data_IF_000713925059
#
_entry.id   IF_000713925059
#
_cell.length_a   1.000
_cell.length_b   1.000
_cell.length_c   1.000
_cell.angle_alpha   90.00
_cell.angle_beta   90.00
_cell.angle_gamma   90.00
#
_symmetry.space_group_name_H-M   'P 1'
#
loop_
_entity.id
_entity.type
_entity.pdbx_description
1 polymer ?
#
# COMPACT_ATOMS: atom_id res chain seq x y z
N UNK A 1 22.41 15.92 17.59
CA UNK A 1 20.50 15.42 17.43
C UNK A 1 20.06 15.99 16.09
N UNK A 2 19.75 15.24 15.04
CA UNK A 2 18.73 15.63 14.55
C UNK A 2 17.44 15.40 14.48
N UNK A 3 16.79 16.26 14.14
CA UNK A 3 15.36 16.75 14.96
C UNK A 3 14.63 16.67 12.94
N UNK A 4 14.22 15.41 12.86
CA UNK A 4 13.41 15.27 11.32
C UNK A 4 12.04 15.29 11.72
N UNK A 5 11.56 16.82 11.32
CA UNK A 5 10.33 17.59 10.95
C UNK A 5 10.17 16.97 9.98
N UNK A 6 9.23 15.69 9.84
CA UNK A 6 8.46 15.06 8.70
C UNK A 6 7.36 16.18 9.19
N UNK A 7 7.12 17.08 8.02
CA UNK A 7 5.43 17.94 7.96
C UNK A 7 4.53 16.95 8.03
N UNK A 8 3.99 16.49 8.76
CA UNK A 8 3.21 15.47 9.02
C UNK A 8 1.31 16.40 8.67
N UNK A 9 1.70 16.32 7.16
CA UNK A 9 -0.20 17.04 6.58
C UNK A 9 -0.85 15.47 7.69
N UNK A 10 -1.91 16.02 7.45
CA UNK A 10 -2.69 15.23 8.61
C UNK A 10 -3.34 14.03 7.88
N UNK A 11 -2.25 12.82 8.33
CA UNK A 11 -2.99 11.27 7.58
C UNK A 11 -4.27 11.26 7.81
N UNK A 12 -5.50 11.58 8.68
CA UNK A 12 -6.62 11.47 8.70
C UNK A 12 -7.98 12.00 7.70
N UNK A 13 -7.02 13.28 6.79
CA UNK A 13 -7.88 13.30 5.39
C UNK A 13 -7.95 12.49 4.61
N UNK A 14 -7.04 11.41 3.90
CA UNK A 14 -7.00 9.95 3.25
C UNK A 14 -7.36 8.93 3.61
N UNK A 15 -7.69 8.93 4.81
CA UNK A 15 -8.16 7.81 5.50
C UNK A 15 -9.66 7.90 5.62
N UNK A 16 -10.31 7.41 4.36
CA UNK A 16 -11.74 7.32 4.07
C UNK A 16 -12.32 5.81 4.78
N UNK A 17 -12.38 5.85 6.25
CA UNK A 17 -12.87 4.87 6.79
C UNK A 17 -14.10 4.75 6.44
N UNK A 18 -14.66 5.42 5.30
CA UNK A 18 -16.56 5.44 4.91
C UNK A 18 -16.41 5.18 3.54
N UNK A 19 -15.55 5.73 2.70
CA UNK A 19 -15.92 5.54 0.77
C UNK A 19 -16.50 4.24 0.40
N UNK A 20 -16.49 4.76 -0.67
CA UNK A 20 -17.18 2.98 -1.57
C UNK A 20 -15.82 2.37 -1.87
N UNK A 21 -14.73 3.07 -1.62
CA UNK A 21 -13.44 2.38 -2.04
C UNK A 21 -12.86 1.89 -0.57
N UNK A 22 -13.51 0.48 -0.09
CA UNK A 22 -12.42 -0.32 1.30
C UNK A 22 -12.61 -1.09 0.28
N UNK A 23 -11.22 -1.60 0.09
CA UNK A 23 -10.80 -3.04 -0.55
C UNK A 23 -10.75 -3.59 0.01
N UNK A 24 -11.74 -5.02 -0.19
CA UNK A 24 -12.13 -6.19 0.31
C UNK A 24 -10.74 -7.59 0.14
N UNK A 25 -10.99 -7.06 -0.99
CA UNK A 25 -9.76 -8.35 -1.64
C UNK A 25 -8.40 -7.56 -2.90
N UNK A 26 -7.29 -8.50 -1.94
CA UNK A 26 -5.86 -7.95 -3.05
C UNK A 26 -5.54 -9.15 -3.45
N UNK A 27 -4.95 -9.58 -4.56
CA UNK A 27 -4.69 -10.67 -5.23
C UNK A 27 -3.77 -10.22 -6.34
N UNK A 28 -2.24 -11.26 -5.79
CA UNK A 28 -1.06 -10.88 -6.84
C UNK A 28 -1.56 -11.68 -8.23
N UNK A 29 -1.37 -11.00 -9.42
CA UNK A 29 -1.11 -11.69 -10.55
C UNK A 29 0.34 -12.18 -11.17
N UNK A 30 -0.18 -13.06 -12.06
CA UNK A 30 1.18 -13.75 -12.35
C UNK A 30 2.42 -12.46 -13.72
N UNK A 31 1.03 -11.63 -14.23
CA UNK A 31 1.63 -10.67 -14.85
C UNK A 31 2.51 -9.64 -14.34
N UNK A 32 2.77 -9.62 -12.64
CA UNK A 32 3.04 -8.41 -11.51
C UNK A 32 2.05 -7.50 -11.35
N UNK A 33 0.73 -7.37 -11.35
CA UNK A 33 0.35 -6.71 -10.91
C UNK A 33 -0.59 -7.00 -9.78
N UNK A 34 -1.26 -5.98 -9.52
CA UNK A 34 -2.32 -6.32 -7.92
C UNK A 34 -3.29 -6.16 -8.78
N UNK A 35 -4.14 -7.14 -8.04
CA UNK A 35 -5.98 -7.30 -8.68
C UNK A 35 -6.72 -7.19 -7.59
N UNK A 36 -7.41 -5.57 -7.27
CA UNK A 36 -7.72 -4.88 -6.28
C UNK A 36 -9.17 -4.98 -6.31
N UNK A 37 -10.31 -5.45 -5.35
CA UNK A 37 -11.47 -5.49 -5.39
C UNK A 37 -12.35 -4.82 -4.39
N UNK A 38 -12.78 -4.07 -4.49
CA UNK A 38 -13.38 -3.02 -3.95
C UNK A 38 -14.98 -3.57 -3.02
N UNK A 39 -15.34 -2.82 -2.66
CA UNK A 39 -17.18 -3.52 -1.96
C UNK A 39 -17.95 -3.65 -2.77
N UNK A 40 -18.25 -3.18 -4.01
CA UNK A 40 -19.09 -2.91 -5.04
C UNK A 40 -18.58 -4.46 -5.70
N UNK A 41 -17.77 -5.18 -5.43
CA UNK A 41 -16.79 -6.17 -6.40
C UNK A 41 -16.57 -6.07 -7.40
N UNK A 42 -16.07 -4.44 -7.69
CA UNK A 42 -15.02 -4.04 -9.37
C UNK A 42 -14.13 -4.55 -9.05
N UNK A 43 -13.01 -5.25 -9.79
CA UNK A 43 -11.62 -5.81 -9.72
C UNK A 43 -10.72 -5.20 -10.63
N UNK A 44 -9.99 -4.17 -10.20
CA UNK A 44 -8.83 -3.49 -10.73
C UNK A 44 -7.82 -3.44 -11.13
N UNK A 45 -6.72 -3.93 -11.93
CA UNK A 45 -5.97 -4.62 -11.72
C UNK A 45 -4.98 -3.36 -11.29
N UNK A 46 -3.87 -2.82 -10.57
CA UNK A 46 -3.20 -1.58 -10.38
C UNK A 46 -1.75 -2.39 -10.11
N UNK A 47 -0.79 -1.07 -10.41
CA UNK A 47 0.87 -0.93 -9.79
C UNK A 47 0.77 -0.57 -8.59
N UNK A 48 1.32 -0.71 -7.97
CA UNK A 48 1.60 -0.27 -6.64
C UNK A 48 2.69 0.77 -6.35
N UNK A 49 3.17 1.85 -5.97
CA UNK A 49 4.07 2.81 -6.28
C UNK A 49 4.67 2.19 -4.89
N UNK A 50 6.26 3.23 -4.74
CA UNK A 50 7.08 3.23 -3.87
C UNK A 50 6.53 3.87 -2.54
N UNK A 51 5.36 4.30 -2.36
CA UNK A 51 4.51 4.96 -1.29
C UNK A 51 4.02 4.01 -0.35
N UNK A 52 3.95 2.78 -0.60
CA UNK A 52 3.27 1.35 -0.64
C UNK A 52 4.13 1.50 0.81
N UNK A 53 3.19 1.13 2.09
CA UNK A 53 4.42 0.50 3.23
C UNK A 53 3.35 -0.72 4.40
N UNK A 54 4.20 -0.44 4.97
CA UNK A 54 3.88 -1.84 5.95
C UNK A 54 3.63 -1.09 7.46
N UNK A 55 2.72 -1.44 8.22
CA UNK A 55 2.48 -0.06 9.31
C UNK A 55 2.06 -1.18 10.08
N UNK A 56 2.61 -2.01 11.29
CA UNK A 56 1.82 -2.97 12.00
C UNK A 56 1.38 -4.04 11.40
N UNK A 57 0.17 -4.31 11.90
CA UNK A 57 -0.82 -4.94 11.23
C UNK A 57 -1.46 -4.60 9.83
N UNK A 58 -1.42 -3.50 9.71
CA UNK A 58 -2.08 -2.61 8.14
C UNK A 58 -1.04 -2.84 7.56
N UNK A 59 -1.54 -2.74 5.80
CA UNK A 59 -0.84 -2.07 4.90
C UNK A 59 -1.36 -0.56 4.30
N UNK A 60 -0.31 0.07 3.87
CA UNK A 60 -0.91 1.28 3.32
C UNK A 60 -0.24 1.27 1.72
N UNK A 61 -1.49 0.74 0.92
CA UNK A 61 -1.55 0.67 -0.52
C UNK A 61 -1.37 1.80 -1.28
N UNK A 62 -0.61 2.13 -2.08
CA UNK A 62 -0.52 3.46 -3.17
C UNK A 62 -0.22 2.98 -4.31
N UNK A 63 -1.30 3.56 -5.46
CA UNK A 63 -1.32 3.86 -7.02
C UNK A 63 -1.62 5.48 -7.62
N UNK A 64 -1.19 4.82 -8.80
CA UNK A 64 -1.93 6.10 -9.78
C UNK A 64 -3.36 5.43 -10.39
N UNK A 65 -4.07 5.81 -10.61
CA UNK A 65 -5.50 5.60 -11.43
C UNK A 65 -5.04 6.08 -13.16
N UNK A 66 -5.75 5.43 -13.99
CA UNK A 66 -5.73 5.80 -15.31
C UNK A 66 -5.77 7.29 -15.20
N UNK A 67 -6.48 8.18 -14.69
CA UNK A 67 -6.53 9.26 -14.68
C UNK A 67 -5.52 10.17 -13.71
N UNK A 68 -4.81 9.18 -13.54
CA UNK A 68 -3.33 9.67 -12.59
C UNK A 68 -3.26 10.44 -11.33
N UNK A 69 -4.75 10.17 -11.21
CA UNK A 69 -4.58 10.44 -9.40
C UNK A 69 -4.23 9.72 -8.46
N UNK A 70 -3.37 9.86 -7.14
CA UNK A 70 -3.06 9.62 -6.13
C UNK A 70 -4.31 8.54 -5.46
N UNK A 71 -4.16 6.99 -5.55
CA UNK A 71 -5.41 6.60 -4.76
C UNK A 71 -4.02 6.15 -3.51
N UNK A 72 -4.77 6.15 -2.15
CA UNK A 72 -4.40 5.48 -1.28
C UNK A 72 -5.27 4.44 -0.34
N UNK A 73 -4.94 3.35 -0.27
CA UNK A 73 -5.73 2.26 0.90
C UNK A 73 -5.18 1.76 1.94
N UNK A 74 -5.63 1.69 2.97
CA UNK A 74 -5.42 0.50 4.36
C UNK A 74 -6.05 -0.73 4.34
N UNK A 75 -5.61 -1.57 4.13
CA UNK A 75 -5.46 -3.08 4.41
C UNK A 75 -5.82 -3.07 5.70
N UNK A 76 -6.43 -3.54 6.75
CA UNK A 76 -6.50 -4.31 8.05
C UNK A 76 -6.56 -6.19 7.90
N UNK A 77 -4.88 -5.88 7.94
CA UNK A 77 -4.75 -8.12 8.17
C UNK A 77 -6.19 -8.88 9.10
N UNK A 78 -6.36 -8.36 9.94
CA UNK A 78 -7.69 -9.02 10.52
C UNK A 78 -8.61 -9.56 9.82
N UNK A 79 -8.96 -8.61 8.75
CA UNK A 79 -9.96 -8.70 7.94
C UNK A 79 -9.87 -9.51 6.37
N UNK A 80 -8.10 -9.65 6.22
CA UNK A 80 -7.76 -9.57 4.82
C UNK A 80 -7.46 -11.52 4.81
N UNK A 81 -7.37 -11.81 3.49
CA UNK A 81 -6.97 -13.56 3.43
C UNK A 81 -5.96 -13.41 4.05
N UNK A 82 -5.55 -14.81 4.76
CA UNK A 82 -4.16 -14.49 5.27
C UNK A 82 -2.77 -14.58 4.48
N UNK A 83 -3.07 -15.75 3.62
CA UNK A 83 -1.96 -16.01 2.63
C UNK A 83 -1.38 -14.61 1.92
N UNK A 84 -2.50 -14.13 0.51
CA UNK A 84 -2.38 -12.97 0.01
C UNK A 84 -1.71 -12.15 0.79
N UNK A 85 -2.15 -11.31 2.30
CA UNK A 85 -1.82 -10.48 2.85
C UNK A 85 -0.50 -10.77 3.14
N UNK A 86 0.15 -11.81 3.35
CA UNK A 86 1.50 -12.31 4.02
C UNK A 86 2.52 -11.80 2.91
N UNK A 87 1.87 -12.77 1.83
CA UNK A 87 2.65 -12.69 0.82
C UNK A 87 3.11 -11.12 -0.19
N UNK A 88 2.38 -10.05 0.51
CA UNK A 88 2.10 -8.81 -0.25
C UNK A 88 3.19 -7.84 1.45
N UNK A 89 2.88 -7.95 2.51
CA UNK A 89 3.83 -7.90 3.41
C UNK A 89 4.90 -7.93 3.15
N UNK A 90 5.57 -8.97 3.19
CA UNK A 90 6.93 -9.54 2.37
C UNK A 90 7.48 -9.03 1.68
N UNK A 91 6.53 -9.09 0.61
CA UNK A 91 7.23 -7.68 -0.91
C UNK A 91 7.76 -6.78 -0.49
N UNK A 92 6.41 -6.11 0.74
CA UNK A 92 6.90 -4.57 0.74
C UNK A 92 7.64 -3.96 1.45
N UNK A 93 8.37 -5.20 2.64
CA UNK A 93 9.49 -5.15 3.23
C UNK A 93 10.74 -5.37 2.80
N UNK A 94 10.99 -6.16 1.67
CA UNK A 94 11.53 -6.78 0.70
C UNK A 94 12.31 -5.09 -0.38
N UNK A 95 10.85 -4.55 -0.43
CA UNK A 95 11.23 -3.21 -1.45
C UNK A 95 11.31 -2.26 -0.67
N UNK A 96 10.85 -2.31 0.75
CA UNK A 96 11.60 -0.66 1.78
C UNK A 96 12.96 -1.13 2.23
N UNK A 97 13.55 -2.65 2.44
CA UNK A 97 15.14 -2.82 2.54
C UNK A 97 15.92 -2.62 0.98
N UNK A 98 15.25 -2.63 0.14
CA UNK A 98 16.28 -2.21 -1.37
C UNK A 98 16.56 -0.99 -1.37
N UNK A 99 14.63 -0.05 -1.20
CA UNK A 99 15.37 1.10 -1.42
C UNK A 99 16.36 2.10 -0.23
N UNK A 100 15.77 1.04 1.21
CA UNK A 100 16.67 1.67 2.33
C UNK A 100 18.67 1.59 1.60
N UNK A 101 18.80 0.45 1.06
CA UNK A 101 20.20 0.15 0.82
C UNK A 101 20.64 1.13 -0.34
N UNK A 102 19.76 1.67 -1.10
CA UNK A 102 20.18 1.77 -2.41
C UNK A 102 20.33 3.86 -1.86
N UNK A 103 19.29 4.31 -0.64
CA UNK A 103 20.12 5.41 -0.34
C UNK A 103 20.96 5.91 0.86
N UNK A 104 21.49 4.30 0.82
CA UNK A 104 22.59 5.14 2.03
C UNK A 104 23.89 4.12 1.24
N UNK A 105 24.81 4.53 -0.25
CA UNK A 105 25.90 4.40 -0.66
C UNK A 105 26.81 4.51 0.33
N UNK A 106 27.42 3.59 0.91
CA UNK A 106 28.41 3.03 1.55
C UNK A 106 29.50 4.73 1.54
N UNK A 107 29.38 5.16 2.79
CA UNK A 107 30.13 6.34 3.11
C UNK A 107 31.28 5.75 4.15
#
# INVERSE_FOLDING_TARGET
>A
MLTLALAARPLWESVALGSPRSVRRIVWTEEGEWLVQDRGGSRRSVRLDGSSAVFGPWLVLAWRDEEGRSVRVVVDGRYAEEVPFARLRGRLLVEAVRTLRRRSPLS
#
